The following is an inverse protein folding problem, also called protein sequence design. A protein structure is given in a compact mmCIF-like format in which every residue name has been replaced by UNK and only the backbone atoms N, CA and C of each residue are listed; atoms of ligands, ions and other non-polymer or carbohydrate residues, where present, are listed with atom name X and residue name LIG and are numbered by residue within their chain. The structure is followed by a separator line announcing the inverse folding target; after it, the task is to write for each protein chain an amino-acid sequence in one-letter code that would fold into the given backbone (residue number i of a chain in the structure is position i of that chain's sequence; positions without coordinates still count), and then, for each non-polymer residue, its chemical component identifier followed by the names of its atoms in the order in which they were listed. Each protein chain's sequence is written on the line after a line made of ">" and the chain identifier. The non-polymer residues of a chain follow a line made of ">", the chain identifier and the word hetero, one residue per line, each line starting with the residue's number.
data_IF_119577749883
#
_entry.id   IF_119577749883
#
_cell.length_a   1.000
_cell.length_b   1.000
_cell.length_c   1.000
_cell.angle_alpha   90.00
_cell.angle_beta   90.00
_cell.angle_gamma   90.00
#
_symmetry.space_group_name_H-M   'P 1'
#
loop_
_entity.id
_entity.type
_entity.pdbx_description
1 polymer ?
#
# COMPACT_ATOMS: atom_id res chain seq x y z
N UNK A 1 -26.99 -5.84 -1.71
CA UNK A 1 -27.47 -4.39 -1.22
C UNK A 1 -28.48 -4.45 0.18
N UNK A 2 -28.26 -4.26 0.72
CA UNK A 2 -27.47 -2.25 1.09
C UNK A 2 -26.75 -2.95 2.41
N UNK A 3 -26.14 -2.22 2.87
CA UNK A 3 -25.53 -0.99 3.49
C UNK A 3 -24.14 -0.29 3.86
N UNK A 4 -23.95 0.48 3.95
CA UNK A 4 -22.07 1.61 4.34
C UNK A 4 -21.38 2.18 3.50
N UNK A 5 -21.63 2.30 2.29
CA UNK A 5 -21.19 3.40 1.85
C UNK A 5 -21.69 5.08 1.55
N UNK A 6 -22.20 5.38 2.39
CA UNK A 6 -22.53 7.04 2.12
C UNK A 6 -21.78 7.92 2.94
N UNK A 7 -20.47 8.50 2.99
CA UNK A 7 -19.81 9.26 3.26
C UNK A 7 -20.66 10.64 2.20
N UNK A 8 -21.28 11.48 3.34
CA UNK A 8 -21.31 12.98 2.76
C UNK A 8 -21.74 13.66 3.59
N UNK A 9 -21.07 14.77 4.69
CA UNK A 9 -21.27 15.83 4.97
C UNK A 9 -22.63 16.10 6.15
N UNK A 10 -22.41 16.16 6.97
CA UNK A 10 -23.65 17.37 8.04
C UNK A 10 -23.09 17.07 9.08
N UNK A 11 -22.85 18.35 9.75
CA UNK A 11 -21.93 18.63 11.07
C UNK A 11 -20.94 18.93 11.98
N UNK A 12 -19.90 20.21 11.85
CA UNK A 12 -18.89 20.51 12.43
C UNK A 12 -18.63 20.70 13.70
N UNK A 13 -19.77 19.94 14.63
CA UNK A 13 -19.40 19.32 16.18
C UNK A 13 -19.36 17.93 16.46
N UNK A 14 -19.16 17.22 15.09
CA UNK A 14 -18.79 15.97 15.28
C UNK A 14 -17.34 15.11 15.51
N UNK A 15 -16.76 16.11 15.73
CA UNK A 15 -14.94 15.22 15.78
C UNK A 15 -14.80 14.96 17.12
N UNK A 16 -15.53 15.00 18.19
CA UNK A 16 -15.85 14.17 19.55
C UNK A 16 -16.12 12.54 19.26
N UNK A 17 -16.69 12.93 18.40
CA UNK A 17 -17.80 11.19 18.24
C UNK A 17 -16.89 10.11 17.05
N UNK A 18 -15.53 10.85 16.56
CA UNK A 18 -14.95 10.60 15.71
C UNK A 18 -14.05 9.12 16.15
N UNK A 19 -13.67 7.75 15.79
CA UNK A 19 -13.46 7.05 16.59
C UNK A 19 -11.77 7.04 16.77
N UNK A 20 -11.42 7.28 17.66
CA UNK A 20 -9.60 7.16 17.98
C UNK A 20 -8.80 7.08 17.14
N UNK A 21 -9.10 5.52 16.48
CA UNK A 21 -8.02 5.38 15.13
C UNK A 21 -7.88 6.25 14.17
N UNK A 22 -8.80 6.52 13.45
CA UNK A 22 -9.36 7.24 12.21
C UNK A 22 -8.05 8.90 12.56
N UNK A 23 -8.39 9.37 13.68
CA UNK A 23 -7.79 10.51 14.38
C UNK A 23 -6.12 9.83 14.38
N UNK A 24 -6.15 9.10 14.72
CA UNK A 24 -4.67 8.36 14.90
C UNK A 24 -4.29 8.96 13.40
N UNK A 25 -5.00 8.33 12.42
CA UNK A 25 -4.40 7.54 10.98
C UNK A 25 -4.70 8.75 10.43
N UNK A 26 -5.32 10.00 10.81
CA UNK A 26 -5.63 11.75 10.31
C UNK A 26 -4.08 12.12 10.32
N UNK A 27 -3.82 12.23 11.96
CA UNK A 27 -2.57 13.00 11.89
C UNK A 27 -1.42 12.65 11.38
N UNK A 28 -1.03 11.37 10.86
CA UNK A 28 0.14 11.41 10.21
C UNK A 28 0.15 11.56 8.97
N UNK A 29 -0.83 12.19 8.31
CA UNK A 29 -0.66 13.35 6.98
C UNK A 29 -0.72 14.78 7.51
N UNK A 30 0.28 15.39 6.64
CA UNK A 30 0.42 16.75 6.74
C UNK A 30 -0.43 17.51 6.26
N UNK A 31 -0.20 18.69 6.35
CA UNK A 31 -1.15 19.70 5.63
C UNK A 31 -0.87 20.03 3.83
N UNK A 32 0.40 19.85 4.06
CA UNK A 32 1.21 20.02 2.91
C UNK A 32 2.00 18.54 2.46
N UNK A 33 1.90 17.95 1.44
CA UNK A 33 2.10 16.21 0.71
C UNK A 33 3.74 16.26 1.27
N UNK A 34 4.80 17.08 0.91
CA UNK A 34 6.07 17.24 0.68
C UNK A 34 6.70 17.10 1.93
N UNK A 35 5.85 17.89 2.75
CA UNK A 35 6.65 17.57 4.18
C UNK A 35 6.61 16.27 4.71
N UNK A 36 6.22 14.94 3.93
CA UNK A 36 6.57 13.81 4.03
C UNK A 36 5.35 13.21 5.34
N UNK A 37 5.38 11.73 5.34
CA UNK A 37 5.38 11.19 6.70
C UNK A 37 5.62 11.71 8.08
N UNK A 38 4.46 12.02 8.86
CA UNK A 38 4.91 12.50 10.23
C UNK A 38 5.02 11.87 11.21
N UNK A 39 6.52 11.18 11.27
CA UNK A 39 7.67 9.99 11.98
C UNK A 39 6.72 9.94 13.52
N UNK A 40 6.62 11.01 13.96
CA UNK A 40 6.19 11.43 15.87
C UNK A 40 4.81 10.87 15.70
N UNK A 41 3.80 11.07 14.74
CA UNK A 41 2.41 10.74 14.61
C UNK A 41 2.47 9.08 13.90
N UNK A 42 3.24 9.02 13.42
CA UNK A 42 3.42 7.21 12.62
C UNK A 42 3.66 6.24 14.10
N UNK A 43 4.89 6.73 14.60
CA UNK A 43 4.92 6.02 16.04
C UNK A 43 3.84 5.76 17.09
N UNK A 44 3.22 6.80 16.87
CA UNK A 44 2.03 6.66 18.00
C UNK A 44 0.75 5.48 17.76
N UNK A 45 0.80 5.74 15.90
CA UNK A 45 -0.16 4.68 15.33
C UNK A 45 0.32 3.50 15.46
N UNK A 46 1.27 3.08 15.17
CA UNK A 46 2.53 1.63 15.62
C UNK A 46 2.05 1.20 16.54
N UNK A 47 2.76 2.28 17.61
CA UNK A 47 2.25 1.64 19.01
C UNK A 47 0.54 1.32 19.35
N UNK A 48 -0.42 2.72 18.57
CA UNK A 48 -1.59 1.56 19.01
C UNK A 48 -2.07 0.31 18.56
N UNK A 49 -1.58 0.13 17.13
CA UNK A 49 -1.95 -1.02 16.54
C UNK A 49 -1.19 -2.16 17.40
N UNK A 50 -0.08 -1.99 17.59
CA UNK A 50 0.57 -3.34 18.50
C UNK A 50 -0.22 -3.55 19.52
N UNK A 51 -0.74 -2.41 20.64
CA UNK A 51 -1.09 -2.53 21.89
C UNK A 51 -2.64 -3.07 21.01
N UNK A 52 -3.15 -3.20 20.12
CA UNK A 52 -4.71 -3.38 19.72
C UNK A 52 -5.08 -3.80 18.62
N UNK A 53 -4.52 -5.36 18.64
CA UNK A 53 -4.13 -5.58 17.51
C UNK A 53 -5.75 -5.96 16.52
N UNK A 54 -6.63 -6.56 17.22
CA UNK A 54 -7.91 -6.40 17.23
C UNK A 54 -8.72 -5.25 16.09
N UNK A 55 -7.81 -3.88 16.09
CA UNK A 55 -7.72 -2.69 15.96
C UNK A 55 -7.15 -2.24 14.53
N UNK A 56 -6.20 -2.90 14.03
CA UNK A 56 -5.65 -2.99 12.65
C UNK A 56 -6.11 -3.12 11.93
N UNK A 57 -7.31 -4.30 11.64
CA UNK A 57 -7.85 -4.30 10.73
C UNK A 57 -8.91 -3.41 10.24
N UNK A 58 -9.33 -2.24 11.51
CA UNK A 58 -10.29 -0.75 11.29
C UNK A 58 -9.05 0.21 10.66
N UNK A 59 -7.94 0.10 11.26
CA UNK A 59 -6.59 1.13 10.86
C UNK A 59 -5.99 0.60 8.95
N UNK A 60 -5.85 -1.04 8.41
CA UNK A 60 -5.79 -0.94 7.29
C UNK A 60 -6.58 -0.60 6.60
N UNK A 61 -8.15 -0.89 6.83
CA UNK A 61 -9.45 -0.82 6.06
C UNK A 61 -9.68 0.82 5.67
N UNK A 62 -9.32 1.72 6.70
CA UNK A 62 -9.64 3.20 6.52
C UNK A 62 -8.24 3.65 5.93
N UNK A 63 -7.08 3.29 6.14
CA UNK A 63 -6.00 3.67 5.15
C UNK A 63 -6.68 3.05 3.72
N UNK A 64 -6.46 1.96 3.45
CA UNK A 64 -7.05 1.47 1.94
C UNK A 64 -7.83 2.58 1.65
N UNK A 65 -9.36 2.99 2.24
CA UNK A 65 -10.21 3.82 1.24
C UNK A 65 -9.68 5.29 1.35
N UNK A 66 -8.65 6.05 2.32
CA UNK A 66 -8.31 7.10 2.17
C UNK A 66 -7.31 6.95 0.90
N UNK A 67 -6.33 6.03 0.51
CA UNK A 67 -5.54 5.75 -0.55
C UNK A 67 -6.48 6.02 -1.60
N UNK A 68 -7.43 5.08 -2.18
CA UNK A 68 -7.87 5.01 -3.02
C UNK A 68 -8.99 6.20 -3.40
N UNK A 69 -9.12 6.83 -2.45
CA UNK A 69 -9.61 8.16 -2.40
C UNK A 69 -8.89 9.18 -3.28
N UNK A 70 -7.67 9.65 -2.36
CA UNK A 70 -6.55 10.44 -2.65
C UNK A 70 -5.88 9.83 -4.10
N UNK A 71 -6.20 8.52 -4.86
CA UNK A 71 -5.91 8.49 -5.85
C UNK A 71 -6.87 9.02 -6.90
N UNK A 72 -8.14 8.77 -6.97
CA UNK A 72 -8.98 9.11 -7.53
C UNK A 72 -9.36 10.28 -7.66
N UNK A 73 -8.50 11.40 -6.47
CA UNK A 73 -8.42 12.78 -7.15
C UNK A 73 -7.18 13.38 -7.26
N UNK A 74 -6.27 12.18 -8.05
CA UNK A 74 -4.96 12.49 -8.19
C UNK A 74 -4.29 13.30 -7.76
N UNK A 75 -3.82 12.81 -6.31
CA UNK A 75 -3.37 13.83 -5.21
C UNK A 75 -1.93 12.61 -4.32
N UNK A 76 -1.13 12.63 -5.57
CA UNK A 76 -0.22 12.06 -5.22
C UNK A 76 0.66 11.51 -4.46
N UNK A 77 1.53 12.68 -3.92
CA UNK A 77 1.66 12.87 -2.57
C UNK A 77 1.51 12.25 -1.35
N UNK A 78 -0.09 12.93 -1.18
CA UNK A 78 -1.04 11.79 0.09
C UNK A 78 -1.02 10.00 -0.55
N UNK A 79 -0.51 9.69 -1.62
CA UNK A 79 -0.62 8.56 -1.55
C UNK A 79 0.81 7.55 -1.56
N UNK A 80 1.43 8.94 -1.89
CA UNK A 80 3.16 7.93 -1.15
C UNK A 80 2.89 8.10 0.55
N UNK A 81 2.89 8.76 0.81
CA UNK A 81 2.00 9.20 2.73
C UNK A 81 1.37 7.92 3.19
N UNK A 82 0.29 7.53 1.99
CA UNK A 82 -0.42 7.11 2.60
C UNK A 82 0.18 5.04 2.38
N UNK A 83 0.88 4.99 1.44
CA UNK A 83 1.77 4.04 1.41
C UNK A 83 3.01 3.70 2.16
N UNK A 84 3.45 4.78 2.32
CA UNK A 84 5.09 4.30 3.43
C UNK A 84 4.52 4.28 4.66
N UNK A 85 2.88 4.45 5.17
CA UNK A 85 2.72 4.27 6.42
C UNK A 85 2.28 2.84 6.62
N UNK A 86 1.63 2.33 5.20
CA UNK A 86 0.86 0.60 5.66
C UNK A 86 2.49 -0.31 5.42
N UNK A 87 3.76 0.26 5.02
CA UNK A 87 4.77 -0.42 4.96
C UNK A 87 5.26 -0.34 6.26
N UNK A 88 5.39 0.59 6.71
CA UNK A 88 5.73 0.82 8.60
C UNK A 88 4.70 -0.42 9.53
N UNK A 89 3.59 -0.36 9.13
CA UNK A 89 2.74 -0.99 9.54
C UNK A 89 3.10 -3.02 9.33
N UNK A 90 2.95 -3.11 8.41
CA UNK A 90 3.49 -4.02 7.67
C UNK A 90 4.73 -4.68 8.43
N UNK A 91 5.60 -3.77 8.68
CA UNK A 91 7.01 -4.09 9.14
C UNK A 91 6.51 -4.14 10.93
N UNK A 92 5.86 -3.89 11.38
CA UNK A 92 5.86 -3.23 12.58
C UNK A 92 5.00 -4.39 13.37
N UNK A 93 4.10 -5.19 12.74
CA UNK A 93 3.04 -5.97 12.96
C UNK A 93 3.07 -6.99 12.45
N UNK A 94 3.61 -8.37 12.84
CA UNK A 94 4.00 -9.71 12.63
C UNK A 94 2.65 -10.93 13.47
N UNK A 95 1.24 -10.72 13.02
CA UNK A 95 0.16 -11.17 14.02
C UNK A 95 -0.63 -11.80 13.02
N UNK A 96 -1.65 -12.74 12.86
CA UNK A 96 -2.64 -12.80 12.25
C UNK A 96 -3.91 -11.63 11.61
N UNK A 97 -3.96 -10.88 12.02
CA UNK A 97 -4.20 -9.72 11.60
C UNK A 97 -3.89 -8.88 10.51
N UNK A 98 -2.30 -9.23 10.35
CA UNK A 98 -2.13 -8.55 9.32
C UNK A 98 -2.42 -9.05 7.50
N UNK A 99 -3.30 -10.10 7.39
CA UNK A 99 -3.64 -10.21 6.72
C UNK A 99 -4.30 -9.49 5.46
N UNK A 100 -5.46 -8.78 5.94
CA UNK A 100 -6.20 -7.77 6.06
C UNK A 100 -4.91 -6.20 5.52
N UNK A 101 -4.23 -6.62 5.99
CA UNK A 101 -3.29 -5.31 5.89
C UNK A 101 -2.58 -5.74 4.76
N UNK A 102 -2.04 -7.31 4.60
CA UNK A 102 -1.58 -6.62 3.24
C UNK A 102 -2.37 -7.24 2.20
N UNK A 103 -3.59 -7.92 2.33
CA UNK A 103 -4.47 -7.54 1.25
C UNK A 103 -4.88 -6.22 1.11
N UNK A 104 -4.89 -5.37 1.58
CA UNK A 104 -4.90 -3.72 1.39
C UNK A 104 -3.96 -3.63 0.49
N UNK A 105 -2.54 -3.79 1.19
CA UNK A 105 -1.64 -3.29 0.42
C UNK A 105 -1.17 -3.91 -1.05
N UNK A 106 -1.60 -5.13 -1.25
CA UNK A 106 -1.50 -5.66 -2.51
C UNK A 106 -2.57 -5.08 -3.40
N UNK A 107 -4.05 -5.13 -3.27
CA UNK A 107 -4.81 -4.65 -3.61
C UNK A 107 -4.31 -2.98 -4.18
N UNK A 108 -3.97 -1.83 -2.93
CA UNK A 108 -3.30 -0.63 -3.67
C UNK A 108 -2.29 -0.47 -4.69
N UNK A 109 -1.48 -1.79 -4.52
CA UNK A 109 -0.22 -1.98 -5.58
C UNK A 109 -0.54 -1.95 -6.85
N UNK A 110 -1.66 -3.07 -6.79
CA UNK A 110 -2.19 -3.28 -8.53
C UNK A 110 -2.96 -1.76 -9.32
N UNK A 111 -4.32 -1.27 -7.98
CA UNK A 111 -4.34 0.10 -8.28
C UNK A 111 -3.50 0.76 -9.14
N UNK A 112 -2.05 1.06 -8.23
CA UNK A 112 -1.09 1.69 -8.88
C UNK A 112 -0.23 1.73 -10.05
N UNK A 113 -0.57 0.06 -10.61
CA UNK A 113 0.39 -0.18 -11.33
C UNK A 113 -0.96 0.12 -13.00
N UNK A 114 -2.25 0.01 -12.43
CA UNK A 114 -3.17 0.48 -13.50
C UNK A 114 -3.26 1.13 -13.81
N UNK A 115 -2.98 2.66 -13.31
CA UNK A 115 -3.11 4.10 -13.37
C UNK A 115 -1.95 4.65 -14.59
N UNK A 116 -1.16 3.59 -14.93
CA UNK A 116 -0.54 4.17 -16.47
C UNK A 116 0.43 5.34 -16.32
N UNK A 117 0.84 5.39 -15.45
CA UNK A 117 1.98 6.42 -14.91
C UNK A 117 3.00 6.31 -14.02
N UNK A 118 4.50 6.68 -15.10
CA UNK A 118 5.95 5.67 -14.55
C UNK A 118 6.12 6.26 -12.76
N UNK A 119 5.84 7.29 -12.25
CA UNK A 119 5.94 7.63 -10.86
C UNK A 119 5.52 6.45 -10.10
N UNK A 120 4.17 6.31 -10.58
CA UNK A 120 3.09 5.18 -9.41
C UNK A 120 3.53 4.00 -9.75
N UNK A 121 4.12 3.60 -11.41
CA UNK A 121 4.66 1.98 -11.53
C UNK A 121 6.51 2.23 -10.09
N UNK A 122 6.42 2.74 -10.75
CA UNK A 122 8.15 2.85 -9.57
C UNK A 122 7.57 3.20 -8.22
N UNK A 123 6.64 3.68 -7.46
CA UNK A 123 6.43 3.74 -6.31
C UNK A 123 6.04 1.80 -6.39
N UNK A 124 4.70 1.76 -6.91
CA UNK A 124 4.81 0.32 -6.48
C UNK A 124 5.54 -1.01 -6.94
N UNK A 125 6.27 -0.84 -7.95
CA UNK A 125 7.09 -1.94 -8.41
C UNK A 125 8.31 -1.55 -6.90
N UNK A 126 8.41 -0.67 -6.27
CA UNK A 126 9.51 -0.42 -5.10
C UNK A 126 8.83 -1.12 -3.88
N UNK A 127 7.66 -1.10 -3.41
CA UNK A 127 7.26 -1.05 -2.32
C UNK A 127 6.47 -2.89 -2.64
N UNK A 128 6.65 -3.37 -4.17
CA UNK A 128 6.21 -4.75 -3.60
C UNK A 128 7.59 -5.24 -3.43
N UNK A 129 8.84 -4.68 -4.19
CA UNK A 129 10.49 -5.81 -3.74
C UNK A 129 10.11 -5.56 -2.33
N UNK A 130 10.37 -4.71 -1.10
CA UNK A 130 10.63 -4.53 -0.12
C UNK A 130 9.49 -5.66 0.66
N UNK A 131 8.14 -5.28 0.49
CA UNK A 131 7.32 -6.48 1.04
C UNK A 131 7.50 -7.91 0.95
N UNK A 132 8.01 -8.33 -0.73
CA UNK A 132 8.30 -9.75 -1.24
C UNK A 132 9.65 -9.99 -0.44
N UNK A 133 10.36 -9.47 0.30
CA UNK A 133 11.58 -9.94 0.85
C UNK A 133 11.31 -9.62 2.89
N UNK A 134 10.37 -9.87 2.97
CA UNK A 134 10.19 -9.66 4.36
C UNK A 134 9.69 -11.10 4.81
N UNK A 135 10.09 -12.06 5.02
CA UNK A 135 10.62 -13.58 5.05
C UNK A 135 9.53 -14.32 5.25
N UNK A 136 7.98 -14.02 5.86
CA UNK A 136 7.35 -14.17 7.18
C UNK A 136 6.50 -15.24 7.18
N UNK A 137 5.46 -14.87 5.82
CA UNK A 137 4.11 -15.79 5.21
C UNK A 137 3.85 -15.90 3.34
N UNK A 138 5.36 -15.96 3.24
CA UNK A 138 5.12 -16.12 1.54
C UNK A 138 4.03 -16.71 1.05
N UNK A 139 3.38 -18.27 1.58
CA UNK A 139 2.55 -18.99 0.87
C UNK A 139 1.19 -18.71 0.64
N UNK A 140 1.08 -17.80 1.71
CA UNK A 140 -1.02 -17.61 1.68
C UNK A 140 -0.80 -16.59 0.98
N UNK A 141 -0.13 -15.56 0.15
CA UNK A 141 -0.56 -14.62 -0.71
C UNK A 141 -0.13 -15.11 -2.52
N UNK A 142 0.14 -16.35 -2.48
CA UNK A 142 0.72 -16.88 -4.40
C UNK A 142 -0.55 -16.57 -4.99
N UNK A 143 -1.77 -16.61 -5.13
CA UNK A 143 -2.34 -16.13 -5.76
C UNK A 143 -2.89 -14.94 -6.06
N UNK A 144 -2.54 -13.95 -5.04
CA UNK A 144 -1.90 -12.55 -5.41
C UNK A 144 -1.18 -12.08 -6.35
N UNK A 145 -0.04 -12.90 -6.33
CA UNK A 145 1.19 -12.92 -7.28
C UNK A 145 1.20 -13.05 -8.69
N UNK A 146 0.25 -13.40 -8.76
CA UNK A 146 -0.31 -13.90 -10.34
C UNK A 146 -0.10 -12.51 -11.27
N UNK A 147 -1.13 -11.55 -10.64
CA UNK A 147 -1.11 -10.10 -11.24
C UNK A 147 -0.21 -10.01 -11.83
N UNK A 148 0.77 -9.41 -10.00
CA UNK A 148 1.88 -8.76 -10.62
C UNK A 148 3.34 -9.59 -11.39
N UNK A 149 3.04 -11.09 -11.54
CA UNK A 149 4.17 -11.60 -12.37
C UNK A 149 3.70 -11.27 -13.94
N UNK A 150 2.44 -11.08 -14.42
CA UNK A 150 1.76 -10.89 -15.61
C UNK A 150 2.06 -9.29 -15.97
N UNK A 151 2.03 -8.10 -14.86
CA UNK A 151 1.60 -6.91 -15.05
C UNK A 151 3.53 -6.31 -15.25
N UNK A 152 4.57 -7.23 -14.47
CA UNK A 152 6.01 -6.77 -14.38
C UNK A 152 6.45 -7.46 -15.64
N UNK A 153 6.08 -8.31 -16.26
CA UNK A 153 6.23 -8.58 -17.90
C UNK A 153 5.87 -8.13 -18.41
N UNK A 154 4.76 -7.75 -18.71
CA UNK A 154 4.08 -6.52 -19.79
C UNK A 154 5.37 -5.23 -19.79
N UNK A 155 5.38 -5.32 -18.60
CA UNK A 155 6.02 -3.19 -18.05
C UNK A 155 7.27 -3.64 -18.71
N UNK A 156 8.15 -4.61 -18.19
CA UNK A 156 9.52 -5.35 -19.22
C UNK A 156 9.42 -4.87 -20.75
N UNK A 157 8.33 -5.34 -21.22
CA UNK A 157 8.25 -5.38 -22.77
C UNK A 157 7.35 -4.00 -23.35
N UNK A 158 7.32 -3.45 -22.49
CA UNK A 158 6.57 -1.79 -23.08
C UNK A 158 7.84 -0.88 -23.75
N UNK A 159 7.39 -0.38 -24.72
CA UNK A 159 8.02 0.68 -25.88
C UNK A 159 7.86 1.93 -25.55
N UNK A 160 8.63 2.55 -24.37
CA UNK A 160 8.06 4.02 -23.61
C UNK A 160 8.99 4.72 -24.81
N UNK A 161 8.63 5.99 -25.26
CA UNK A 161 8.99 6.79 -26.17
C UNK A 161 10.80 7.23 -25.78
N UNK A 162 10.55 7.17 -24.20
CA UNK A 162 11.78 8.13 -23.19
C UNK A 162 12.78 7.37 -22.94
N UNK A 163 14.09 6.61 -23.53
CA UNK A 163 14.98 5.93 -23.14
C UNK A 163 15.54 5.98 -21.98
N UNK A 164 15.57 6.91 -21.19
CA UNK A 164 16.46 7.26 -20.02
C UNK A 164 15.35 6.69 -18.45
N UNK A 165 13.97 7.18 -18.73
CA UNK A 165 12.77 6.51 -18.27
C UNK A 165 12.15 4.96 -18.45
N UNK A 166 12.49 4.60 -19.89
CA UNK A 166 12.52 2.99 -20.21
C UNK A 166 13.24 2.26 -19.60
N UNK A 167 14.68 2.61 -19.46
CA UNK A 167 16.27 1.64 -18.67
C UNK A 167 15.94 1.76 -17.68
N UNK A 168 15.23 2.73 -16.75
CA UNK A 168 14.67 2.67 -15.43
C UNK A 168 14.13 2.14 -15.02
N UNK A 169 12.98 1.95 -15.59
CA UNK A 169 11.73 1.27 -15.38
C UNK A 169 11.59 -0.05 -15.65
N UNK A 170 12.44 -0.38 -16.99
CA UNK A 170 12.74 -1.99 -17.20
C UNK A 170 13.58 -2.05 -16.76
N UNK A 171 14.69 -2.09 -15.61
CA UNK A 171 15.80 -2.91 -14.82
C UNK A 171 14.49 -2.94 -13.88
N UNK A 172 14.13 -1.86 -13.26
CA UNK A 172 13.07 -1.96 -11.47
C UNK A 172 11.81 -3.22 -11.93
N UNK A 173 11.34 -3.35 -13.22
CA UNK A 173 10.32 -4.27 -13.19
C UNK A 173 11.13 -5.62 -13.46
N UNK A 174 12.28 -5.86 -14.36
CA UNK A 174 13.16 -7.33 -14.04
C UNK A 174 13.53 -7.28 -12.73
N UNK A 175 13.91 -6.37 -12.24
CA UNK A 175 14.13 -7.07 -10.68
C UNK A 175 12.94 -7.13 -9.79
N UNK A 176 11.74 -6.66 -9.97
CA UNK A 176 10.38 -6.95 -9.47
C UNK A 176 9.94 -8.30 -10.29
N UNK A 177 9.89 -8.68 -11.01
CA UNK A 177 9.39 -10.34 -11.87
C UNK A 177 10.55 -10.37 -11.26
N UNK A 178 11.52 -10.70 -10.96
CA UNK A 178 12.76 -11.78 -10.51
C UNK A 178 12.46 -12.02 -9.22
N UNK A 179 12.03 -10.66 -8.38
CA UNK A 179 11.95 -11.32 -7.19
C UNK A 179 10.14 -11.70 -6.81
N UNK A 180 9.62 -11.63 -7.62
CA UNK A 180 8.06 -12.15 -7.74
C UNK A 180 8.25 -13.59 -7.87
N UNK A 181 9.04 -14.17 -9.16
CA UNK A 181 9.29 -15.09 -9.39
C UNK A 181 10.04 -16.01 -8.42
N UNK A 182 11.25 -15.76 -7.93
CA UNK A 182 12.10 -15.93 -6.83
C UNK A 182 10.54 -16.69 -5.47
N UNK A 183 10.15 -15.17 -5.12
CA UNK A 183 9.17 -16.05 -4.16
C UNK A 183 7.90 -17.07 -4.67
N UNK A 184 7.77 -17.09 -5.61
CA UNK A 184 6.26 -17.82 -6.12
C UNK A 184 6.95 -19.58 -6.55
N UNK A 185 8.30 -19.12 -6.74
CA UNK A 185 9.26 -20.75 -6.99
C UNK A 185 8.96 -21.14 -5.61
N UNK A 186 9.76 -20.26 -4.76
CA UNK A 186 10.17 -20.94 -2.70
C UNK A 186 8.85 -21.87 -2.44
N UNK A 187 7.51 -21.60 -3.05
CA UNK A 187 6.55 -21.66 -2.41
C UNK A 187 6.13 -23.21 -3.30
N UNK A 188 6.63 -23.39 -4.38
CA UNK A 188 6.29 -24.36 -5.03
C UNK A 188 7.76 -25.90 -4.77
N UNK A 189 8.58 -25.12 -4.01
CA UNK A 189 9.62 -26.24 -3.40
C UNK A 189 9.62 -26.45 -2.31
N UNK A 190 8.40 -26.33 -1.38
CA UNK A 190 7.43 -26.52 0.00
C UNK A 190 6.42 -27.52 -0.06
#
# INVERSE_FOLDING_TARGET
>A
CPTQQRFLWLCGCCWALRPRYKRLVDNIFPEDPEEGLVKANMEKLTFFALSAPEKLDRIAAYLSERLTRELNRHRYGYVCIAMEAMEQLLLACHCQSINLLVESFLSTLRLLLEADKPHLHILATSSFVKFANIEEDTPSYHRSYDFFVSRFSEMCHSDHEDLDTQNKSVSRCNFALTTANIVVMGLNLH
#
